data_IF_566164197403
#
_entry.id   IF_566164197403
#
_cell.length_a   1.000
_cell.length_b   1.000
_cell.length_c   1.000
_cell.angle_alpha   90.00
_cell.angle_beta   90.00
_cell.angle_gamma   90.00
#
_symmetry.space_group_name_H-M   'P 1'
#
loop_
_entity.id
_entity.type
_entity.pdbx_description
1 polymer ?
#
# COMPACT_ATOMS: atom_id res chain seq x y z
N UNK A 1 19.19 -5.48 -24.62
CA UNK A 1 19.66 -4.16 -25.15
C UNK A 1 21.13 -3.71 -24.46
N UNK A 2 21.95 -2.78 -25.32
CA UNK A 2 23.18 -2.40 -25.29
C UNK A 2 23.25 -1.20 -24.76
N UNK A 3 24.45 -0.76 -23.96
CA UNK A 3 24.76 0.05 -23.21
C UNK A 3 24.48 1.41 -23.74
N UNK A 4 24.89 1.42 -25.12
CA UNK A 4 24.35 2.71 -26.16
C UNK A 4 23.31 3.00 -26.34
N UNK A 5 22.25 1.90 -26.66
CA UNK A 5 20.76 1.98 -26.58
C UNK A 5 20.04 2.54 -25.79
N UNK A 6 20.48 2.65 -24.36
CA UNK A 6 20.05 2.92 -23.52
C UNK A 6 20.37 4.06 -22.91
N UNK A 7 21.51 5.01 -23.04
CA UNK A 7 21.65 6.39 -23.29
C UNK A 7 21.68 7.14 -24.20
N UNK A 8 20.90 6.98 -25.62
CA UNK A 8 20.18 7.67 -26.39
C UNK A 8 18.58 8.06 -26.23
N UNK A 9 17.92 7.25 -25.03
CA UNK A 9 16.96 7.44 -24.58
C UNK A 9 17.14 8.00 -22.91
N UNK A 10 18.46 7.90 -22.00
CA UNK A 10 18.84 8.36 -20.92
C UNK A 10 19.77 9.53 -21.03
N UNK A 11 19.85 10.27 -20.69
CA UNK A 11 21.10 11.23 -19.97
C UNK A 11 22.16 10.64 -19.23
N UNK A 12 22.02 9.95 -18.16
CA UNK A 12 22.69 9.19 -17.48
C UNK A 12 21.81 8.21 -16.39
N UNK A 13 22.48 7.65 -15.76
CA UNK A 13 21.95 6.62 -14.48
C UNK A 13 20.77 7.42 -13.42
N UNK A 14 21.38 8.96 -13.56
CA UNK A 14 20.32 9.39 -12.31
C UNK A 14 19.01 9.47 -13.49
N UNK A 15 18.79 9.76 -14.79
CA UNK A 15 17.66 10.15 -15.05
C UNK A 15 16.91 8.77 -15.67
N UNK A 16 17.36 7.71 -15.67
CA UNK A 16 16.74 6.73 -15.64
C UNK A 16 16.29 6.06 -14.46
N UNK A 17 16.95 6.34 -13.07
CA UNK A 17 15.78 6.48 -11.51
C UNK A 17 14.78 7.13 -11.46
N UNK A 18 14.92 8.49 -11.93
CA UNK A 18 13.80 9.70 -12.05
C UNK A 18 12.62 9.01 -13.10
N UNK A 19 12.90 8.26 -14.06
CA UNK A 19 11.86 7.83 -15.02
C UNK A 19 11.44 6.61 -14.23
N UNK A 20 12.04 5.73 -13.57
CA UNK A 20 11.31 4.52 -12.79
C UNK A 20 10.34 5.17 -11.93
N UNK A 21 11.07 5.68 -11.11
CA UNK A 21 9.91 6.77 -9.91
C UNK A 21 9.34 7.41 -10.41
N UNK A 22 9.28 8.22 -11.80
CA UNK A 22 7.93 8.68 -12.03
C UNK A 22 6.82 7.95 -12.72
N UNK A 23 7.34 6.64 -13.17
CA UNK A 23 6.51 5.58 -13.30
C UNK A 23 5.90 4.98 -12.23
N UNK A 24 6.22 5.08 -11.51
CA UNK A 24 5.65 4.15 -10.05
C UNK A 24 4.97 5.31 -9.57
N UNK A 25 4.80 6.40 -9.52
CA UNK A 25 3.92 7.68 -9.06
C UNK A 25 2.48 7.74 -9.95
N UNK A 26 2.57 7.15 -12.15
CA UNK A 26 1.92 6.88 -12.52
C UNK A 26 0.65 6.23 -12.34
N UNK A 27 1.59 4.88 -11.69
CA UNK A 27 0.74 3.71 -11.66
C UNK A 27 0.08 3.73 -9.86
N UNK A 28 0.59 4.26 -9.69
CA UNK A 28 0.15 4.69 -7.87
C UNK A 28 -1.31 5.28 -8.10
N UNK A 29 -1.20 6.37 -8.67
CA UNK A 29 -1.87 7.56 -8.59
C UNK A 29 -3.43 6.91 -9.87
N UNK A 30 -2.90 5.94 -10.67
CA UNK A 30 -3.66 5.07 -11.89
C UNK A 30 -4.79 4.07 -11.04
N UNK A 31 -3.76 3.27 -9.95
CA UNK A 31 -4.84 2.41 -9.21
C UNK A 31 -5.38 2.89 -7.86
N UNK A 32 -4.60 3.93 -7.29
CA UNK A 32 -5.31 4.80 -6.07
C UNK A 32 -7.15 5.03 -7.04
N UNK A 33 -6.97 5.61 -8.00
CA UNK A 33 -8.57 5.91 -8.96
C UNK A 33 -9.15 4.58 -9.18
N UNK A 34 -8.66 3.70 -9.51
CA UNK A 34 -8.90 2.42 -10.00
C UNK A 34 -10.22 1.33 -8.83
N UNK A 35 -9.21 1.55 -7.53
CA UNK A 35 -9.57 1.12 -6.39
C UNK A 35 -10.43 2.41 -5.75
N UNK A 36 -11.00 3.64 -5.94
CA UNK A 36 -11.73 4.07 -5.45
C UNK A 36 -11.06 4.79 -3.99
N UNK A 37 -9.90 4.74 -3.44
CA UNK A 37 -8.89 5.15 -2.34
C UNK A 37 -8.49 6.64 -3.06
N UNK A 38 -7.97 7.62 -1.84
CA UNK A 38 -7.59 8.81 -2.07
C UNK A 38 -5.81 8.55 -2.63
N UNK A 39 -6.18 9.86 -3.98
CA UNK A 39 -4.92 9.71 -4.58
C UNK A 39 -3.91 10.26 -3.93
N UNK A 40 -3.86 11.56 -3.25
CA UNK A 40 -2.96 12.51 -2.25
C UNK A 40 -3.46 12.14 -0.91
N UNK A 41 -2.50 13.01 -0.42
CA UNK A 41 -2.75 12.84 1.14
C UNK A 41 -3.84 13.73 1.71
N UNK A 42 -3.75 13.37 3.07
CA UNK A 42 -4.94 13.91 3.78
C UNK A 42 -5.04 15.69 3.80
N UNK A 43 -3.82 16.71 4.22
CA UNK A 43 -4.03 17.40 4.20
C UNK A 43 -4.63 18.21 2.63
N UNK A 44 -4.38 17.65 1.46
CA UNK A 44 -4.70 17.94 0.28
C UNK A 44 -6.07 17.59 -0.19
N UNK A 45 -6.99 16.37 0.41
CA UNK A 45 -8.05 15.93 -0.21
C UNK A 45 -8.84 14.86 1.23
N UNK A 46 -8.95 15.67 2.00
CA UNK A 46 -9.46 15.55 3.38
C UNK A 46 -11.29 14.86 3.36
N UNK A 47 -11.56 15.30 2.18
CA UNK A 47 -13.23 14.62 1.59
C UNK A 47 -12.93 13.10 1.24
N UNK A 48 -11.43 12.89 0.70
CA UNK A 48 -11.57 11.76 -0.07
C UNK A 48 -11.60 10.34 0.50
N UNK A 49 -10.72 11.16 2.16
CA UNK A 49 -10.21 9.63 3.46
C UNK A 49 -11.80 9.83 3.85
N UNK A 50 -12.54 10.73 4.23
CA UNK A 50 -13.83 10.26 4.68
C UNK A 50 -14.82 9.44 3.68
N UNK A 51 -14.78 9.48 2.69
CA UNK A 51 -15.67 8.75 1.83
C UNK A 51 -14.98 7.33 1.53
N UNK A 52 -14.09 7.24 1.94
CA UNK A 52 -13.45 5.48 1.44
C UNK A 52 -14.06 5.11 2.68
N UNK A 53 -14.52 3.53 1.49
CA UNK A 53 -15.24 2.93 1.85
C UNK A 53 -14.21 1.54 2.15
N UNK A 54 -14.81 0.95 3.88
CA UNK A 54 -13.90 -0.55 3.91
C UNK A 54 -13.48 -1.50 3.20
N UNK A 55 -13.94 -2.16 2.62
CA UNK A 55 -14.29 -2.72 1.33
C UNK A 55 -13.09 -2.50 0.27
N UNK A 56 -13.56 -0.85 0.05
CA UNK A 56 -12.29 -0.37 -0.79
C UNK A 56 -11.03 -0.25 -0.25
N UNK A 57 -10.43 0.20 0.80
CA UNK A 57 -9.54 -0.46 1.84
C UNK A 57 -9.11 -1.66 1.78
N UNK A 58 -9.80 -2.39 1.97
CA UNK A 58 -9.42 -4.34 1.48
C UNK A 58 -8.90 -4.52 0.48
N UNK A 59 -9.75 -4.14 -0.53
CA UNK A 59 -8.93 -4.77 -2.02
C UNK A 59 -7.97 -4.01 -2.66
N UNK A 60 -8.09 -2.32 -2.29
CA UNK A 60 -6.50 -2.18 -2.51
C UNK A 60 -5.47 -2.70 -1.85
N UNK A 61 -5.77 -3.35 -1.08
CA UNK A 61 -4.52 -3.76 -0.04
C UNK A 61 -4.00 -5.06 -0.62
N UNK A 62 -5.12 -5.75 -0.84
CA UNK A 62 -4.64 -7.02 -1.77
C UNK A 62 -4.38 -7.02 -2.52
N UNK A 63 -4.85 -5.72 -3.93
CA UNK A 63 -4.25 -5.58 -5.04
C UNK A 63 -2.71 -4.86 -4.91
N UNK A 64 -2.32 -4.28 -4.01
CA UNK A 64 -1.20 -3.48 -3.37
C UNK A 64 0.10 -4.57 -3.06
N UNK A 65 -0.01 -5.82 -2.14
CA UNK A 65 0.21 -6.71 -2.07
C UNK A 65 0.53 -7.81 -3.55
N UNK A 66 -0.06 -7.87 -4.48
CA UNK A 66 -0.13 -8.32 -5.60
C UNK A 66 0.65 -7.45 -6.68
N UNK A 67 0.37 -6.81 -6.55
CA UNK A 67 1.55 -5.55 -7.09
C UNK A 67 2.93 -5.70 -6.69
N UNK A 68 3.59 -5.79 -5.51
CA UNK A 68 4.45 -5.45 -4.87
C UNK A 68 5.27 -6.87 -4.95
N UNK A 69 4.86 -8.18 -4.85
CA UNK A 69 4.96 -9.45 -5.04
C UNK A 69 4.88 -10.35 -6.07
N UNK A 70 4.13 -9.84 -7.45
CA UNK A 70 4.28 -10.46 -8.67
C UNK A 70 4.17 -9.54 -9.44
N UNK A 71 4.14 -8.46 -9.80
CA UNK A 71 4.15 -7.48 -10.85
C UNK A 71 5.87 -7.29 -10.81
N UNK A 72 6.74 -7.73 -12.19
CA UNK A 72 7.93 -7.68 -12.19
C UNK A 72 8.61 -5.96 -11.63
N UNK A 73 7.64 -5.09 -12.35
CA UNK A 73 8.47 -3.74 -12.26
C UNK A 73 8.67 -3.77 -10.97
N UNK A 74 7.47 -3.52 -10.24
CA UNK A 74 7.32 -3.16 -9.14
C UNK A 74 8.16 -3.96 -7.88
N UNK A 75 8.08 -5.12 -7.81
CA UNK A 75 9.07 -6.34 -7.23
C UNK A 75 10.22 -5.80 -7.85
N UNK A 76 10.90 -5.61 -8.78
CA UNK A 76 12.40 -5.01 -8.87
C UNK A 76 12.86 -3.75 -8.26
N UNK A 77 11.97 -3.12 -8.67
CA UNK A 77 11.89 -1.69 -7.77
C UNK A 77 12.17 -1.44 -6.47
N UNK A 78 10.71 -2.43 -5.88
CA UNK A 78 10.99 -2.34 -4.11
C UNK A 78 12.33 -3.80 -3.96
N UNK A 79 13.11 -4.12 -4.61
CA UNK A 79 14.30 -4.80 -4.11
C UNK A 79 15.41 -4.15 -4.68
N UNK A 80 15.66 -2.83 -5.61
CA UNK A 80 16.12 -2.03 -5.75
C UNK A 80 16.42 -1.01 -4.08
N UNK A 81 15.14 -0.46 -4.40
CA UNK A 81 14.92 0.48 -3.08
C UNK A 81 16.18 -0.40 -1.51
N UNK A 82 14.94 -1.61 -1.26
CA UNK A 82 15.41 -2.26 -0.27
C UNK A 82 16.93 -3.01 -0.03
N UNK A 83 17.94 -2.31 -1.13
CA UNK A 83 19.29 -3.21 -1.08
C UNK A 83 20.24 -1.60 -0.86
N UNK A 84 19.73 -0.55 -1.58
CA UNK A 84 20.07 0.64 -1.78
C UNK A 84 19.94 1.55 -0.49
N UNK A 85 18.84 1.55 0.30
CA UNK A 85 18.35 2.38 1.54
C UNK A 85 19.28 2.47 2.34
N UNK A 86 20.17 1.84 2.77
CA UNK A 86 21.14 2.49 3.53
C UNK A 86 22.57 3.13 3.35
N UNK A 87 23.04 2.93 2.14
CA UNK A 87 23.52 4.00 0.94
C UNK A 87 23.28 5.19 0.40
N UNK A 88 22.00 5.72 0.27
CA UNK A 88 21.46 6.51 -0.04
C UNK A 88 19.96 7.12 0.54
N UNK A 89 20.55 8.46 1.27
CA UNK A 89 19.11 8.91 2.04
C UNK A 89 18.14 9.06 1.53
N UNK A 90 18.35 9.62 -0.03
CA UNK A 90 17.04 9.60 -1.24
C UNK A 90 16.49 9.01 -1.25
N UNK A 91 17.34 7.50 -1.26
CA UNK A 91 16.66 5.91 -1.63
C UNK A 91 16.06 5.15 -0.54
N UNK A 92 16.20 5.97 0.88
CA UNK A 92 15.51 5.53 2.19
C UNK A 92 14.37 6.25 2.47
N UNK A 93 14.23 7.35 1.92
CA UNK A 93 13.00 8.20 2.15
C UNK A 93 12.03 7.91 1.65
N UNK A 94 12.48 7.11 0.27
CA UNK A 94 11.68 6.97 -0.80
C UNK A 94 11.10 5.72 -0.92
N UNK A 95 12.15 4.59 0.11
CA UNK A 95 11.58 3.41 0.63
C UNK A 95 10.66 3.47 1.73
N UNK A 96 10.83 4.61 2.74
CA UNK A 96 10.32 4.76 4.02
C UNK A 96 8.55 5.08 3.17
N UNK A 97 8.68 6.06 2.50
CA UNK A 97 7.72 6.48 1.59
C UNK A 97 6.65 5.68 1.00
N UNK A 98 7.06 4.41 0.42
CA UNK A 98 6.48 4.00 -0.34
C UNK A 98 5.89 2.61 0.25
N UNK A 99 6.75 2.12 1.33
CA UNK A 99 6.34 1.17 1.65
C UNK A 99 6.67 0.27 3.34
N UNK A 100 6.86 1.69 3.85
CA UNK A 100 7.24 1.10 5.71
C UNK A 100 6.19 2.61 5.75
N UNK A 101 6.83 3.53 6.38
CA UNK A 101 5.76 4.68 6.98
C UNK A 101 4.79 5.29 6.56
N UNK A 102 5.15 5.46 5.11
CA UNK A 102 4.06 6.15 4.63
C UNK A 102 2.54 5.29 4.13
N UNK A 103 3.00 4.01 3.87
CA UNK A 103 1.48 3.58 3.75
C UNK A 103 1.05 2.98 5.57
N UNK A 104 1.73 3.07 6.41
CA UNK A 104 1.10 2.98 7.52
C UNK A 104 0.30 4.87 8.36
N UNK A 105 1.01 5.80 7.69
CA UNK A 105 0.57 6.95 7.62
C UNK A 105 -0.62 7.02 7.01
N UNK A 106 -0.65 6.86 5.68
CA UNK A 106 -1.86 7.03 4.94
C UNK A 106 -2.96 5.81 5.79
N UNK A 107 -2.76 4.63 6.55
CA UNK A 107 -3.97 4.20 6.86
C UNK A 107 -4.26 4.32 8.08
N UNK A 108 -3.60 5.30 8.99
CA UNK A 108 -3.64 6.22 9.83
C UNK A 108 -4.17 7.31 10.14
N UNK A 109 -4.58 7.76 8.91
CA UNK A 109 -5.51 9.35 8.31
C UNK A 109 -7.06 8.30 7.97
N UNK A 110 -6.76 7.02 7.11
CA UNK A 110 -8.06 6.19 6.82
C UNK A 110 -8.71 5.51 8.15
N UNK A 111 -7.83 5.67 9.04
CA UNK A 111 -8.62 4.78 10.13
C UNK A 111 -9.51 5.97 11.24
N UNK A 112 -8.68 6.88 11.59
CA UNK A 112 -9.63 8.33 12.16
C UNK A 112 -10.44 8.73 11.20
N UNK A 113 -10.47 9.07 10.35
CA UNK A 113 -11.50 8.99 9.79
C UNK A 113 -12.90 8.49 9.86
N UNK A 114 -12.67 7.12 9.68
CA UNK A 114 -13.65 6.62 9.77
C UNK A 114 -14.17 6.02 11.15
N UNK A 115 -13.49 6.38 12.31
CA UNK A 115 -13.61 6.78 13.69
C UNK A 115 -14.81 7.73 13.75
N UNK A 116 -14.34 8.95 13.21
CA UNK A 116 -15.18 9.90 13.15
C UNK A 116 -16.36 10.00 12.18
N UNK A 117 -16.55 8.88 11.74
CA UNK A 117 -17.65 8.87 10.72
C UNK A 117 -18.63 7.44 11.99
N UNK A 118 -18.24 7.07 12.41
CA UNK A 118 -18.72 6.22 13.37
C UNK A 118 -18.80 4.54 12.46
N UNK A 119 -18.02 4.83 11.77
CA UNK A 119 -17.76 3.36 10.74
C UNK A 119 -17.03 1.71 11.75
N UNK A 120 -15.94 2.75 12.12
CA UNK A 120 -15.10 2.32 13.00
C UNK A 120 -14.75 2.43 14.73
N UNK A 121 -14.95 1.44 15.63
CA UNK A 121 -15.02 1.55 16.33
C UNK A 121 -13.72 2.31 17.49
N UNK A 122 -13.76 3.54 18.64
CA UNK A 122 -13.16 4.56 18.58
C UNK A 122 -12.08 3.56 19.59
N UNK A 123 -10.45 4.21 18.57
CA UNK A 123 -9.35 3.49 19.37
C UNK A 123 -8.13 5.09 18.78
N UNK A 124 -7.26 4.30 19.33
CA UNK A 124 -5.83 4.83 18.50
C UNK A 124 -5.53 4.31 17.18
N UNK A 125 -6.08 5.41 16.23
CA UNK A 125 -5.40 4.70 15.20
C UNK A 125 -4.16 4.16 14.07
N UNK A 126 -2.99 5.01 15.36
CA UNK A 126 -2.19 4.79 14.93
C UNK A 126 -1.58 3.38 15.41
N UNK A 127 -1.81 2.56 15.63
CA UNK A 127 -1.84 1.68 16.49
C UNK A 127 -2.59 0.49 15.88
N UNK A 128 -3.88 0.84 15.30
CA UNK A 128 -4.89 0.28 14.15
C UNK A 128 -3.86 0.26 13.01
N UNK A 129 -3.51 1.16 12.39
CA UNK A 129 -2.35 1.00 11.41
C UNK A 129 -1.27 0.37 11.36
N UNK A 130 -1.07 0.41 12.17
CA UNK A 130 0.39 -0.66 12.42
C UNK A 130 0.22 -1.84 12.62
N UNK A 131 -1.08 -2.30 13.08
CA UNK A 131 -1.81 -3.88 13.61
C UNK A 131 -1.63 -4.10 11.75
N UNK A 132 -2.81 -3.67 10.69
CA UNK A 132 -3.27 -3.65 9.89
C UNK A 132 -1.98 -3.99 9.35
N UNK A 133 -0.78 -3.46 8.71
CA UNK A 133 -0.31 -2.82 7.72
C UNK A 133 1.29 -4.11 8.17
N UNK A 134 1.31 -4.41 9.40
CA UNK A 134 2.50 -4.68 9.57
C UNK A 134 2.49 -6.59 9.02
N UNK A 135 1.56 -6.60 9.00
CA UNK A 135 1.04 -8.80 8.12
C UNK A 135 1.59 -8.20 6.64
N UNK A 136 0.81 -6.94 6.31
CA UNK A 136 1.46 -6.95 4.98
C UNK A 136 2.80 -6.74 4.41
N UNK A 137 3.40 -6.00 5.15
CA UNK A 137 5.24 -5.91 4.95
C UNK A 137 5.86 -7.17 5.29
N UNK A 138 5.73 -7.75 6.41
CA UNK A 138 6.30 -9.11 6.85
C UNK A 138 5.93 -10.17 5.55
N UNK A 139 4.47 -10.22 5.12
CA UNK A 139 4.21 -11.47 4.13
C UNK A 139 4.87 -10.92 2.88
N UNK A 140 5.02 -9.61 2.63
CA UNK A 140 5.58 -9.28 1.41
C UNK A 140 7.23 -9.59 1.30
N UNK A 141 7.63 -9.20 2.32
CA UNK A 141 9.46 -9.77 2.77
C UNK A 141 9.39 -11.06 2.23
N UNK A 142 8.63 -12.23 3.07
CA UNK A 142 8.62 -13.64 3.16
C UNK A 142 8.33 -14.20 1.57
N UNK A 143 7.39 -13.37 0.66
CA UNK A 143 6.65 -13.60 -0.23
C UNK A 143 8.20 -13.58 -1.64
N UNK A 144 9.57 -13.41 -1.44
CA UNK A 144 10.77 -13.34 -2.19
C UNK A 144 11.29 -14.68 -1.86
N UNK A 145 10.76 -15.46 -0.79
CA UNK A 145 11.68 -16.71 -0.95
C UNK A 145 10.28 -17.47 -1.05
N UNK A 146 9.22 -17.68 -1.48
CA UNK A 146 8.30 -18.40 -1.59
C UNK A 146 7.89 -18.87 -3.10
N UNK A 147 7.96 -20.22 -3.18
CA UNK A 147 7.71 -21.06 -4.83
C UNK A 147 6.37 -20.76 -4.72
N UNK A 148 5.06 -20.71 -3.97
CA UNK A 148 3.95 -20.16 -4.11
C UNK A 148 3.39 -18.76 -3.12
N UNK A 149 3.66 -17.89 -3.89
CA UNK A 149 3.09 -16.59 -3.32
C UNK A 149 1.77 -16.21 -2.88
N UNK A 150 0.83 -17.58 -3.59
CA UNK A 150 -0.71 -17.27 -3.40
C UNK A 150 -0.92 -17.19 -2.06
N UNK A 151 -0.41 -18.54 -1.13
CA UNK A 151 -0.25 -18.61 0.41
C UNK A 151 0.18 -17.73 1.08
N UNK A 152 0.75 -16.65 1.06
CA UNK A 152 1.04 -15.62 1.86
C UNK A 152 0.09 -14.24 1.15
N UNK A 153 -0.54 -14.53 0.01
CA UNK A 153 -1.72 -13.48 -0.27
C UNK A 153 -3.05 -13.96 0.31
N UNK A 154 -3.41 -15.51 0.50
CA UNK A 154 -4.25 -16.04 1.43
C UNK A 154 -4.40 -15.03 2.74
N UNK A 155 -2.90 -15.67 3.17
CA UNK A 155 -2.76 -15.24 4.81
C UNK A 155 -3.38 -13.58 5.19
N UNK A 156 -2.97 -13.08 4.22
CA UNK A 156 -2.94 -11.09 4.05
C UNK A 156 -4.44 -10.77 4.37
N UNK A 157 -5.29 -11.66 3.35
CA UNK A 157 -6.09 -11.52 2.90
C UNK A 157 -7.42 -12.05 4.37
N UNK A 158 -6.84 -13.45 5.17
CA UNK A 158 -7.68 -13.61 6.16
C UNK A 158 -7.57 -12.48 7.40
N UNK A 159 -5.88 -12.09 7.38
CA UNK A 159 -5.76 -11.04 8.27
C UNK A 159 -6.49 -9.85 8.17
N UNK A 160 -6.98 -9.43 7.31
CA UNK A 160 -7.63 -8.02 6.51
C UNK A 160 -9.02 -8.21 7.20
N UNK A 161 -10.06 -9.70 6.82
CA UNK A 161 -10.86 -9.94 7.21
C UNK A 161 -11.48 -9.59 8.12
N UNK A 162 -10.07 -10.61 9.09
CA UNK A 162 -10.23 -10.26 10.66
C UNK A 162 -10.49 -9.61 11.24
N UNK A 163 -9.28 -8.24 10.84
CA UNK A 163 -8.99 -6.89 11.21
C UNK A 163 -10.12 -6.21 11.50
N UNK A 164 -11.18 -5.94 10.25
CA UNK A 164 -12.01 -5.52 9.92
C UNK A 164 -13.28 -6.17 10.54
N UNK A 165 -13.33 -7.04 10.78
CA UNK A 165 -14.48 -7.75 11.52
C UNK A 165 -14.11 -7.22 13.17
N UNK A 166 -12.89 -7.41 13.65
CA UNK A 166 -13.20 -6.92 15.08
C UNK A 166 -13.10 -5.33 15.01
N UNK A 167 -12.93 -4.55 14.27
CA UNK A 167 -12.57 -3.33 14.57
C UNK A 167 -14.12 -2.50 13.82
N UNK A 168 -14.74 -3.09 13.07
CA UNK A 168 -15.98 -2.27 12.37
C UNK A 168 -16.89 -2.38 13.91
N UNK A 169 -17.82 -1.09 14.04
CA UNK A 169 -18.85 -0.63 14.68
C UNK A 169 -20.28 -1.63 14.17
N UNK A 170 -20.72 -1.73 15.78
CA UNK A 170 -22.14 -3.10 15.67
C UNK A 170 -23.02 -1.99 14.60
N UNK A 171 -23.64 -0.86 14.28
CA UNK A 171 -23.97 -0.29 13.66
C UNK A 171 -24.26 -1.38 11.83
N UNK A 172 -23.05 -1.71 11.46
CA UNK A 172 -22.89 -2.62 10.22
C UNK A 172 -22.73 -3.89 10.58
N UNK A 173 -23.01 -4.64 11.91
CA UNK A 173 -22.84 -5.95 12.06
C UNK A 173 -24.31 -6.60 11.89
N UNK A 174 -25.64 -5.48 11.58
CA UNK A 174 -26.75 -5.62 11.76
C UNK A 174 -27.08 -6.31 10.53
N UNK A 175 -26.84 -5.99 9.25
CA UNK A 175 -27.00 -6.61 8.41
C UNK A 175 -26.58 -7.70 7.60
N UNK A 176 -26.98 -8.81 8.21
CA UNK A 176 -27.26 -10.51 7.48
C UNK A 176 -27.67 -10.28 6.00
N UNK A 177 -27.06 -10.84 5.59
CA UNK A 177 -27.94 -11.37 3.73
C UNK A 177 -29.45 -11.72 4.83
N UNK A 178 -30.48 -11.71 4.13
CA UNK A 178 -31.74 -12.44 4.65
C UNK A 178 -31.32 -13.46 3.76
N UNK A 179 -31.58 -14.81 3.86
CA UNK A 179 -31.82 -15.94 3.59
C UNK A 179 -31.86 -16.42 2.12
#
# INVERSE_FOLDING_TARGET
>A
MTKGALYKHYKNKRNIFDSIVKRLYQIDAERARKYEVPEKTFDKSPSDYRKTAVDKIKTFTEAQFRFWTEDEFASNFRKMLTLEQYRNTEIMELYQKCLVSGPVSYMEDLFREMMEEGIWIKNNPKQLALEFYAPFYLLVSISDTMPDKKEAAKQLAAHIGRFIEKNASTEIKGIKPKV
#
